data_IF_941519021107
#
_entry.id   IF_941519021107
#
_cell.length_a   1.000
_cell.length_b   1.000
_cell.length_c   1.000
_cell.angle_alpha   90.00
_cell.angle_beta   90.00
_cell.angle_gamma   90.00
#
_symmetry.space_group_name_H-M   'P 1'
#
loop_
_entity.id
_entity.type
_entity.pdbx_description
1 polymer ?
#
# COMPACT_ATOMS: atom_id res chain seq x y z
N UNK A 1 5.98 -1.29 12.52
CA UNK A 1 6.63 -0.59 10.98
C UNK A 1 6.89 -1.86 10.23
N UNK A 2 7.59 -2.67 10.70
CA UNK A 2 7.64 -3.99 9.81
C UNK A 2 6.17 -4.54 9.28
N UNK A 3 5.40 -4.73 9.89
CA UNK A 3 3.90 -5.37 9.44
C UNK A 3 3.20 -4.47 8.59
N UNK A 4 3.22 -3.08 8.97
CA UNK A 4 2.69 -1.89 7.99
C UNK A 4 3.83 -2.16 6.53
N UNK A 5 5.04 -2.08 6.43
CA UNK A 5 5.99 -2.05 5.75
C UNK A 5 5.65 -3.57 4.76
N UNK A 6 5.06 -4.98 5.25
CA UNK A 6 4.62 -5.96 5.00
C UNK A 6 3.65 -5.59 4.08
N UNK A 7 2.45 -5.24 4.70
CA UNK A 7 0.91 -5.17 4.20
C UNK A 7 1.13 -3.93 2.86
N UNK A 8 1.99 -2.55 2.92
CA UNK A 8 1.62 -1.46 1.85
C UNK A 8 2.53 -2.16 1.03
N UNK A 9 3.77 -2.48 0.68
CA UNK A 9 4.91 -2.71 -0.28
C UNK A 9 3.88 -4.09 -0.52
N UNK A 10 3.50 -5.37 -0.21
CA UNK A 10 2.96 -6.19 -0.63
C UNK A 10 2.11 -5.99 -2.21
N UNK A 11 0.95 -5.07 -1.41
CA UNK A 11 -0.08 -5.08 -1.62
C UNK A 11 -0.14 -3.54 -3.23
N UNK A 12 1.50 -2.79 -3.04
CA UNK A 12 1.64 -2.29 -4.02
C UNK A 12 2.99 -3.34 -5.49
N UNK A 13 3.24 -4.09 -4.67
CA UNK A 13 3.55 -5.55 -5.50
C UNK A 13 2.45 -5.83 -6.63
N UNK A 14 1.37 -6.30 -5.82
CA UNK A 14 0.77 -7.43 -6.59
C UNK A 14 0.00 -6.56 -7.85
N UNK A 15 -0.51 -5.81 -7.77
CA UNK A 15 -1.31 -4.69 -9.01
C UNK A 15 -0.67 -4.72 -9.86
N UNK A 16 0.82 -3.86 -10.36
CA UNK A 16 1.75 -4.18 -11.41
C UNK A 16 1.92 -5.53 -11.75
N UNK A 17 1.87 -6.70 -11.39
CA UNK A 17 2.29 -8.35 -11.11
C UNK A 17 1.21 -8.44 -11.79
N UNK A 18 0.09 -8.18 -11.17
CA UNK A 18 -1.48 -8.97 -11.96
C UNK A 18 -1.71 -7.94 -13.26
N UNK A 19 -1.25 -6.68 -13.21
CA UNK A 19 -1.37 -6.06 -14.77
C UNK A 19 -0.74 -6.71 -15.48
N UNK A 20 0.80 -6.57 -15.71
CA UNK A 20 1.66 -7.44 -16.30
C UNK A 20 1.45 -8.53 -17.20
N UNK A 21 1.21 -9.94 -16.11
CA UNK A 21 1.55 -11.19 -16.35
C UNK A 21 -0.31 -11.49 -16.72
N UNK A 22 -1.68 -10.75 -16.15
CA UNK A 22 -2.86 -11.26 -16.15
C UNK A 22 -3.29 -10.57 -17.44
N UNK A 23 -2.94 -9.37 -18.02
CA UNK A 23 -3.45 -8.47 -18.81
C UNK A 23 -2.70 -7.86 -19.79
N UNK A 24 -1.07 -8.31 -20.02
CA UNK A 24 -0.46 -7.87 -20.70
C UNK A 24 -0.47 -6.21 -20.68
N UNK A 25 -0.63 -5.81 -19.80
CA UNK A 25 -0.35 -4.16 -19.65
C UNK A 25 1.39 -3.75 -19.75
N UNK A 26 1.46 -2.65 -20.88
CA UNK A 26 2.56 -2.04 -21.19
C UNK A 26 2.86 -1.17 -19.49
N UNK A 27 4.31 -1.24 -19.34
CA UNK A 27 5.02 -0.77 -18.48
C UNK A 27 4.61 0.84 -18.63
N UNK A 28 4.12 1.60 -19.12
CA UNK A 28 3.21 3.07 -19.25
C UNK A 28 2.18 2.84 -19.28
N UNK A 29 1.01 1.83 -19.36
CA UNK A 29 -0.01 1.52 -18.65
C UNK A 29 -0.22 1.23 -17.08
N UNK A 30 0.57 0.45 -16.34
CA UNK A 30 0.98 0.20 -15.59
C UNK A 30 1.32 1.50 -14.61
N UNK A 31 2.02 2.27 -15.12
CA UNK A 31 2.60 3.78 -14.44
C UNK A 31 1.15 4.71 -14.59
N UNK A 32 0.77 4.71 -15.57
CA UNK A 32 -0.73 5.37 -15.38
C UNK A 32 -1.70 4.87 -14.16
N UNK A 33 -2.39 3.58 -14.15
CA UNK A 33 -3.13 2.92 -13.00
C UNK A 33 -2.18 3.16 -11.99
N UNK A 34 -1.17 3.16 -11.40
CA UNK A 34 -0.36 3.59 -10.23
C UNK A 34 -0.26 5.09 -10.32
N UNK A 35 -0.50 6.28 -11.76
CA UNK A 35 -0.43 7.67 -11.03
C UNK A 35 -1.89 7.66 -10.16
N UNK A 36 -2.80 7.08 -10.28
CA UNK A 36 -4.19 7.22 -9.81
C UNK A 36 -4.09 6.80 -8.02
N UNK A 37 -2.81 6.40 -7.96
CA UNK A 37 -2.58 6.48 -6.38
C UNK A 37 -1.88 7.48 -5.58
N UNK A 38 -1.02 7.57 -6.83
CA UNK A 38 0.02 8.93 -6.22
C UNK A 38 -0.44 9.99 -5.98
N UNK A 39 -0.98 10.68 -7.05
CA UNK A 39 -2.42 11.91 -6.82
C UNK A 39 -3.00 12.46 -5.60
N UNK A 40 -3.99 11.46 -5.77
CA UNK A 40 -4.63 11.58 -4.35
C UNK A 40 -3.59 11.84 -2.88
N UNK A 41 -2.46 10.86 -3.21
CA UNK A 41 -1.38 11.29 -1.59
C UNK A 41 -0.75 12.76 -1.60
N UNK A 42 -0.61 13.44 -2.44
CA UNK A 42 -0.13 14.55 -3.00
C UNK A 42 -0.85 15.58 -1.92
N UNK A 43 -2.07 15.41 -2.26
CA UNK A 43 -3.36 16.24 -1.77
C UNK A 43 -3.38 15.77 0.08
N UNK A 44 -3.12 14.23 -0.19
CA UNK A 44 -3.17 13.96 1.42
C UNK A 44 -2.61 14.19 2.71
N UNK A 45 -1.08 14.21 1.78
CA UNK A 45 -0.19 14.37 3.08
C UNK A 45 -0.08 15.47 4.01
N UNK A 46 -0.85 16.73 3.16
CA UNK A 46 -0.75 18.17 4.05
C UNK A 46 -2.08 17.83 4.64
N UNK A 47 -3.04 17.20 4.02
CA UNK A 47 -4.81 17.25 4.83
C UNK A 47 -4.51 16.31 6.10
N UNK A 48 -3.92 15.32 6.25
CA UNK A 48 -4.12 14.18 7.15
C UNK A 48 -3.62 15.10 8.71
N UNK A 49 -2.18 15.85 8.29
CA UNK A 49 -1.48 16.47 9.66
C UNK A 49 -2.76 17.27 10.14
N UNK A 50 -3.87 17.96 9.49
CA UNK A 50 -4.55 19.11 9.86
C UNK A 50 -6.24 17.89 10.68
N UNK A 51 -6.33 17.11 9.89
CA UNK A 51 -7.37 15.93 10.56
C UNK A 51 -6.61 15.52 12.09
N UNK A 52 -5.86 15.27 12.69
CA UNK A 52 -4.67 15.12 13.17
C UNK A 52 -4.84 15.99 14.91
N UNK A 53 -5.01 17.45 13.73
CA UNK A 53 -5.22 18.29 14.87
C UNK A 53 -6.56 18.39 15.49
N UNK A 54 -7.81 17.99 15.13
CA UNK A 54 -8.86 17.85 15.54
C UNK A 54 -9.18 16.52 16.07
N UNK A 55 -8.94 15.30 15.74
CA UNK A 55 -9.21 14.09 16.09
C UNK A 55 -7.86 13.17 16.53
N UNK A 56 -8.04 12.29 17.52
CA UNK A 56 -7.48 11.84 18.06
C UNK A 56 -6.54 10.76 17.35
N UNK A 57 -5.40 10.68 17.20
CA UNK A 57 -4.08 10.22 15.93
C UNK A 57 -4.15 8.63 16.53
N UNK A 58 -5.15 8.42 17.16
CA UNK A 58 -5.68 6.65 17.08
C UNK A 58 -6.91 6.27 16.30
N UNK A 59 -8.15 7.33 16.11
CA UNK A 59 -9.27 7.11 14.92
C UNK A 59 -8.72 7.35 13.70
N UNK A 60 -7.92 8.11 13.84
CA UNK A 60 -6.96 8.53 12.39
C UNK A 60 -6.85 7.49 11.92
N UNK A 61 -5.56 6.80 12.43
CA UNK A 61 -4.85 5.48 12.42
C UNK A 61 -6.04 4.41 12.30
N UNK A 62 -7.23 4.11 13.00
CA UNK A 62 -7.89 2.66 12.52
C UNK A 62 -9.10 3.00 11.44
N UNK A 63 -9.46 4.69 11.48
CA UNK A 63 -9.99 5.07 10.10
C UNK A 63 -9.45 4.66 8.97
N UNK A 64 -7.89 4.70 8.69
CA UNK A 64 -7.04 4.49 7.49
C UNK A 64 -6.88 2.85 7.45
N UNK A 65 -6.73 2.37 8.41
CA UNK A 65 -6.19 0.70 8.56
C UNK A 65 -8.00 0.13 7.96
N UNK A 66 -9.05 0.64 8.45
CA UNK A 66 -10.45 0.15 7.93
C UNK A 66 -10.56 0.55 6.05
N UNK A 67 -10.12 1.91 5.96
CA UNK A 67 -10.44 2.08 4.51
C UNK A 67 -9.23 1.33 3.74
N UNK A 68 -8.29 1.27 4.62
CA UNK A 68 -7.05 0.14 3.46
C UNK A 68 -7.58 -0.93 3.08
N UNK A 69 -8.11 -1.94 4.34
CA UNK A 69 -8.42 -3.07 4.29
C UNK A 69 -9.87 -3.06 3.53
N UNK A 70 -10.65 -2.34 3.30
CA UNK A 70 -12.07 -1.90 2.42
C UNK A 70 -11.41 -2.35 1.15
N UNK A 71 -10.44 -1.45 0.86
CA UNK A 71 -9.39 -1.14 -0.45
C UNK A 71 -9.04 -2.72 -0.84
N UNK A 72 -8.28 -3.36 -0.49
CA UNK A 72 -7.78 -4.98 -0.59
C UNK A 72 -9.19 -5.55 -0.80
N UNK A 73 -10.07 -5.63 0.15
CA UNK A 73 -11.06 -6.68 -0.42
C UNK A 73 -11.56 -6.23 -1.46
N UNK A 74 -11.97 -4.74 -1.53
CA UNK A 74 -12.00 -4.67 -3.54
C UNK A 74 -11.46 -5.08 -4.48
N UNK A 75 -10.19 -5.27 -3.95
CA UNK A 75 -9.41 -5.75 -5.08
C UNK A 75 -9.51 -7.60 -4.81
N UNK A 76 -10.11 -8.16 -4.04
CA UNK A 76 -10.30 -10.03 -3.96
C UNK A 76 -11.29 -10.13 -4.80
N UNK A 77 -12.21 -8.92 -4.90
CA UNK A 77 -13.57 -9.53 -6.25
C UNK A 77 -13.12 -8.88 -7.29
N UNK A 78 -11.97 -8.40 -8.17
CA UNK A 78 -11.32 -8.02 -9.50
C UNK A 78 -11.21 -9.77 -10.21
N UNK A 79 -12.77 -9.27 -11.22
CA UNK A 79 -12.43 -10.29 -12.46
C UNK A 79 -11.83 -10.00 -13.09
N UNK A 80 -10.94 -10.88 -14.09
CA UNK A 80 -10.51 -10.48 -15.64
C UNK A 80 -10.84 -9.75 -16.48
N UNK A 81 -11.86 -9.71 -16.49
CA UNK A 81 -12.89 -8.56 -17.18
C UNK A 81 -12.70 -7.76 -17.00
N UNK A 82 -11.62 -7.16 -15.58
CA UNK A 82 -11.80 -5.61 -14.95
C UNK A 82 -10.76 -4.85 -15.45
N UNK A 83 -11.19 -3.83 -16.48
CA UNK A 83 -10.47 -3.00 -17.12
C UNK A 83 -9.71 -1.98 -16.44
N UNK A 84 -9.03 -1.29 -17.13
CA UNK A 84 -7.86 -0.19 -16.39
C UNK A 84 -8.99 1.47 -15.86
N UNK A 85 -9.84 1.37 -16.13
CA UNK A 85 -10.85 2.15 -16.23
C UNK A 85 -11.63 1.80 -14.87
N UNK A 86 -11.25 0.93 -14.32
CA UNK A 86 -12.30 0.90 -13.15
C UNK A 86 -11.30 0.38 -12.19
N UNK A 87 -9.91 0.28 -12.42
CA UNK A 87 -9.23 0.53 -11.17
C UNK A 87 -8.49 1.42 -9.91
N UNK A 88 -9.02 3.30 -10.49
CA UNK A 88 -8.81 4.04 -10.49
C UNK A 88 -9.88 4.10 -8.93
N UNK A 89 -10.70 3.77 -9.30
CA UNK A 89 -11.69 3.46 -7.56
C UNK A 89 -10.74 3.28 -6.65
N UNK A 90 -10.68 1.55 -6.52
CA UNK A 90 -10.09 0.93 -5.46
C UNK A 90 -8.71 1.77 -5.15
N UNK A 91 -7.62 2.35 -6.29
CA UNK A 91 -6.88 2.92 -5.83
C UNK A 91 -6.43 4.27 -5.67
N UNK A 92 -7.28 4.63 -5.08
CA UNK A 92 -7.70 6.04 -4.88
C UNK A 92 -8.14 5.82 -3.35
N UNK A 93 -8.89 4.65 -3.13
CA UNK A 93 -9.46 4.48 -1.82
C UNK A 93 -8.02 4.08 -0.87
N UNK A 94 -7.26 3.05 -1.50
CA UNK A 94 -5.70 2.85 -1.17
C UNK A 94 -4.68 3.59 -0.61
N UNK A 95 -5.25 4.37 -1.25
CA UNK A 95 -4.14 5.75 -0.94
C UNK A 95 -4.76 6.68 -0.41
N UNK A 96 -6.02 6.64 0.06
CA UNK A 96 -6.53 7.79 1.26
C UNK A 96 -6.09 7.01 2.79
N UNK A 97 -6.74 5.66 2.29
CA UNK A 97 -6.47 4.36 3.68
C UNK A 97 -4.78 4.56 3.93
N UNK A 98 -3.65 4.20 3.38
CA UNK A 98 -2.40 4.31 3.35
C UNK A 98 -1.59 5.59 3.79
N UNK A 99 -1.90 6.67 3.76
CA UNK A 99 -1.99 8.17 4.06
C UNK A 99 -2.21 8.01 5.79
N UNK A 100 -3.42 7.50 5.48
CA UNK A 100 -4.20 7.92 6.61
C UNK A 100 -3.59 6.76 8.30
N UNK A 101 -2.77 5.79 7.62
CA UNK A 101 -2.02 4.94 8.63
C UNK A 101 -0.58 5.72 8.70
N UNK A 102 -0.12 5.77 7.62
CA UNK A 102 1.69 6.38 7.17
C UNK A 102 2.04 7.62 8.20
N UNK A 103 0.81 8.70 8.39
CA UNK A 103 1.13 9.89 8.66
C UNK A 103 1.15 9.84 10.62
N UNK A 104 -0.46 9.23 11.07
CA UNK A 104 -0.48 8.88 12.49
C UNK A 104 0.92 8.23 13.05
N UNK A 105 1.47 7.10 12.02
CA UNK A 105 2.04 5.89 12.78
C UNK A 105 3.60 7.23 12.96
N UNK A 106 4.00 7.31 12.20
CA UNK A 106 5.10 8.53 12.23
C UNK A 106 5.12 9.48 12.67
N UNK A 107 4.02 9.97 13.14
CA UNK A 107 3.68 11.36 14.10
C UNK A 107 3.93 11.23 15.31
N UNK A 108 3.15 9.80 15.88
CA UNK A 108 3.37 8.85 17.13
C UNK A 108 4.91 8.21 17.57
N UNK A 109 5.60 7.81 16.81
CA UNK A 109 6.92 7.09 16.47
C UNK A 109 7.95 8.45 16.54
N UNK A 110 7.65 10.30 16.26
CA UNK A 110 8.98 10.93 16.18
C UNK A 110 8.19 12.09 17.10
N UNK A 111 7.38 11.91 17.73
CA UNK A 111 6.41 12.88 18.66
C UNK A 111 7.48 12.54 20.25
N UNK A 112 7.54 11.35 20.77
CA UNK A 112 8.07 10.77 21.68
C UNK A 112 9.73 11.18 21.79
N UNK A 113 10.11 11.59 20.78
CA UNK A 113 11.64 11.35 20.48
C UNK A 113 12.28 12.82 21.00
N UNK A 114 13.59 13.06 21.64
CA UNK A 114 14.52 14.47 21.52
C UNK A 114 14.48 14.54 20.02
N UNK A 115 14.47 15.96 19.88
CA UNK A 115 14.19 16.47 18.91
C UNK A 115 16.14 16.10 17.81
N UNK A 116 16.93 15.58 18.84
CA UNK A 116 18.32 15.54 18.19
C UNK A 116 18.49 13.62 17.55
N UNK A 117 17.40 13.43 18.50
CA UNK A 117 17.79 11.75 18.30
C UNK A 117 16.44 11.58 17.02
N UNK A 118 15.63 12.49 16.29
CA UNK A 118 14.68 12.37 15.18
C UNK A 118 14.71 11.83 14.38
N UNK A 119 15.68 12.19 13.80
CA UNK A 119 16.89 11.58 12.72
C UNK A 119 16.98 10.66 12.52
N UNK A 120 17.42 10.14 13.78
CA UNK A 120 17.80 8.46 13.48
C UNK A 120 16.88 7.76 13.80
N UNK A 121 15.77 7.93 14.84
CA UNK A 121 14.38 7.20 14.93
C UNK A 121 13.65 7.18 13.70
N UNK A 122 13.66 8.50 12.98
CA UNK A 122 13.35 8.46 11.20
C UNK A 122 14.21 7.44 10.26
N UNK A 123 14.91 7.01 10.47
CA UNK A 123 16.05 6.36 9.70
C UNK A 123 15.76 4.82 10.22
N UNK A 124 15.87 4.65 11.32
CA UNK A 124 15.52 2.89 11.59
C UNK A 124 13.85 2.76 10.99
N UNK A 125 13.20 3.56 11.52
CA UNK A 125 11.32 3.08 10.84
C UNK A 125 11.28 2.80 9.73
N UNK A 126 12.19 4.08 8.45
CA UNK A 126 12.03 3.30 7.43
C UNK A 126 13.15 2.12 6.86
N UNK A 127 14.02 2.18 7.65
CA UNK A 127 14.52 0.75 7.19
C UNK A 127 14.10 -0.59 8.00
N UNK A 128 12.93 -0.82 9.35
CA UNK A 128 11.97 -1.69 9.67
C UNK A 128 10.83 -1.50 8.52
N UNK A 129 10.44 -0.15 7.75
CA UNK A 129 9.42 -0.61 6.90
C UNK A 129 9.85 -1.30 5.54
N UNK A 130 10.92 -0.82 4.87
CA UNK A 130 11.63 -1.50 3.79
C UNK A 130 12.16 -2.76 4.22
N UNK A 131 12.27 -3.16 4.84
CA UNK A 131 12.53 -4.40 5.23
C UNK A 131 11.08 -5.07 5.52
N UNK A 132 10.15 -4.76 6.26
CA UNK A 132 8.61 -5.55 5.67
C UNK A 132 8.36 -5.40 4.96
N UNK A 133 8.52 -4.55 4.03
CA UNK A 133 8.16 -4.25 2.48
C UNK A 133 8.77 -5.80 1.81
N UNK A 134 10.76 -6.18 1.77
CA UNK A 134 11.62 -6.89 0.75
C UNK A 134 11.09 -7.94 1.66
N UNK A 135 10.05 -8.54 2.75
CA UNK A 135 9.66 -9.89 3.42
C UNK A 135 7.91 -10.07 2.49
N UNK A 136 7.57 -8.90 2.16
CA UNK A 136 6.09 -9.04 2.42
C UNK A 136 5.94 -9.33 0.55
N UNK A 137 6.88 -7.98 -0.14
CA UNK A 137 7.20 -8.37 -1.78
C UNK A 137 7.67 -9.89 -2.40
N UNK A 138 8.79 -10.47 -1.13
CA UNK A 138 9.09 -11.58 -1.42
C UNK A 138 8.06 -13.04 -1.45
N UNK A 139 7.41 -12.81 0.43
CA UNK A 139 6.15 -13.66 -0.04
C UNK A 139 5.06 -13.66 -1.02
N UNK A 140 4.71 -12.37 -1.33
CA UNK A 140 3.62 -12.38 -2.18
C UNK A 140 4.37 -13.09 -3.46
N UNK A 141 5.04 -12.55 -4.38
CA UNK A 141 6.05 -13.37 -5.33
C UNK A 141 5.92 -14.46 -5.60
N UNK A 142 6.34 -15.39 -4.10
CA UNK A 142 6.71 -17.08 -4.27
C UNK A 142 5.33 -17.79 -4.01
N UNK A 143 3.95 -17.14 -3.26
CA UNK A 143 2.59 -17.28 -3.59
C UNK A 143 2.31 -17.24 -4.42
N UNK A 144 2.72 -16.39 -5.53
CA UNK A 144 2.01 -16.26 -6.78
C UNK A 144 2.54 -16.98 -7.98
N UNK A 145 3.82 -17.51 -7.75
CA UNK A 145 4.85 -18.23 -9.03
C UNK A 145 4.33 -19.43 -8.34
N UNK A 146 4.07 -20.14 -6.81
CA UNK A 146 3.95 -21.61 -6.63
C UNK A 146 2.28 -21.44 -6.99
N UNK A 147 1.24 -20.55 -7.49
CA UNK A 147 -0.26 -21.12 -7.84
C UNK A 147 0.21 -20.94 -9.55
N UNK A 148 0.44 -20.21 -10.38
CA UNK A 148 0.98 -20.28 -11.31
C UNK A 148 1.51 -21.74 -11.65
N UNK A 149 2.35 -22.75 -11.17
CA UNK A 149 2.94 -23.53 -11.08
C UNK A 149 1.92 -24.73 -10.92
N UNK A 150 0.90 -24.48 -9.86
CA UNK A 150 -0.08 -25.05 -9.47
C UNK A 150 -1.14 -25.48 -10.74
N UNK A 151 -1.53 -24.33 -11.22
CA UNK A 151 -2.53 -24.45 -12.49
C UNK A 151 -1.71 -25.01 -13.76
N UNK A 152 -0.68 -24.76 -13.96
CA UNK A 152 -0.30 -24.99 -15.23
C UNK A 152 0.44 -26.83 -15.29
N UNK A 153 0.78 -26.86 -14.31
CA UNK A 153 0.69 -28.95 -13.76
C UNK A 153 -0.80 -29.46 -14.40
N UNK A 154 -1.79 -28.66 -13.96
CA UNK A 154 -3.21 -29.58 -13.98
C UNK A 154 -3.50 -29.28 -15.55
N UNK A 155 -3.46 -28.64 -16.35
CA UNK A 155 -3.48 -28.48 -17.44
C UNK A 155 -2.92 -28.95 -18.35
N UNK A 156 -1.72 -29.50 -18.04
CA UNK A 156 -0.37 -30.48 -18.74
C UNK A 156 -0.85 -31.90 -18.63
#
# INVERSE_FOLDING_TARGET
MTMVGFALFGSVYILPAYLGQAQGYNAEQIGAVLAWTGLPQLILIPLVPRMMQRFDTRYVAIAGLLIFAYSCFMNVAMSPDYAGDQLWVPNIVRAIGQAMVLTPLTSVMTGEIAPQDAAAASGISNMLRNLGGAIGTATLATIVTKREQFHSNIIG
#
